data_IF_399286281483
#
_entry.id   IF_399286281483
#
_cell.length_a   1.000
_cell.length_b   1.000
_cell.length_c   1.000
_cell.angle_alpha   90.00
_cell.angle_beta   90.00
_cell.angle_gamma   90.00
#
_symmetry.space_group_name_H-M   'P 1'
#
loop_
_entity.id
_entity.type
_entity.pdbx_description
1 polymer ?
#
# COMPACT_ATOMS: atom_id res chain seq x y z
N UNK A 1 7.76 -2.64 15.78
CA UNK A 1 6.74 -4.22 15.03
C UNK A 1 6.35 -4.91 16.21
N UNK A 2 6.91 -5.21 17.17
CA UNK A 2 5.83 -6.53 18.04
C UNK A 2 4.60 -5.30 18.25
N UNK A 3 4.57 -4.09 18.43
CA UNK A 3 3.15 -2.93 18.80
C UNK A 3 2.47 -2.94 17.45
N UNK A 4 2.78 -2.83 16.38
CA UNK A 4 2.20 -2.51 14.61
C UNK A 4 2.20 -3.98 14.87
N UNK A 5 2.64 -5.25 15.11
CA UNK A 5 2.36 -6.36 14.45
C UNK A 5 1.14 -7.03 15.99
N UNK A 6 1.06 -6.65 16.88
CA UNK A 6 -0.15 -6.48 18.17
C UNK A 6 -0.96 -6.16 17.71
N UNK A 7 -1.22 -5.07 17.25
CA UNK A 7 -2.57 -4.25 16.98
C UNK A 7 -3.08 -5.54 15.91
N UNK A 8 -2.46 -6.03 15.17
CA UNK A 8 -3.15 -6.81 13.79
C UNK A 8 -3.78 -8.09 14.66
N UNK A 9 -4.00 -8.39 15.44
CA UNK A 9 -4.65 -9.82 16.19
C UNK A 9 -5.69 -8.94 17.12
N UNK A 10 -5.17 -8.13 18.27
CA UNK A 10 -6.84 -7.03 18.92
C UNK A 10 -7.63 -6.81 18.36
N UNK A 11 -7.65 -6.36 16.96
CA UNK A 11 -8.68 -5.85 16.10
C UNK A 11 -9.44 -6.66 15.11
N UNK A 12 -8.85 -7.88 14.79
CA UNK A 12 -9.43 -9.45 14.62
C UNK A 12 -10.90 -9.95 15.07
N UNK A 13 -10.55 -9.49 16.70
CA UNK A 13 -11.75 -10.20 17.73
C UNK A 13 -12.83 -8.68 18.20
N UNK A 14 -12.82 -7.50 17.93
CA UNK A 14 -13.58 -6.52 18.62
C UNK A 14 -14.87 -6.52 16.85
N UNK A 15 -16.42 -6.47 17.60
CA UNK A 15 -17.17 -6.89 17.12
C UNK A 15 -17.11 -5.10 16.11
N UNK A 16 -17.76 -5.28 14.78
CA UNK A 16 -18.31 -4.36 14.24
C UNK A 16 -19.36 -3.73 14.06
N UNK A 17 -19.01 -2.09 14.77
CA UNK A 17 -20.23 -1.35 15.51
C UNK A 17 -20.97 -1.08 13.96
N UNK A 18 -19.98 -0.47 12.89
CA UNK A 18 -20.59 0.25 11.88
C UNK A 18 -20.07 -0.61 10.66
N UNK A 19 -21.11 -0.39 9.37
CA UNK A 19 -20.71 -1.15 8.56
C UNK A 19 -20.92 0.28 7.14
N UNK A 20 -19.38 0.19 5.88
CA UNK A 20 -19.51 1.05 5.12
C UNK A 20 -20.85 0.58 4.10
N UNK A 21 -21.34 0.14 3.89
CA UNK A 21 -22.49 -0.40 3.02
C UNK A 21 -23.83 0.01 3.65
N UNK A 22 -23.77 0.34 5.16
CA UNK A 22 -24.85 1.23 5.99
C UNK A 22 -24.75 2.57 5.49
N UNK A 23 -23.80 3.09 5.74
CA UNK A 23 -23.37 4.52 5.29
C UNK A 23 -23.58 4.73 3.99
N UNK A 24 -23.22 3.52 2.96
CA UNK A 24 -23.50 4.53 1.03
C UNK A 24 -24.74 3.85 1.39
N UNK A 25 -25.24 3.14 1.60
CA UNK A 25 -27.11 2.77 1.65
C UNK A 25 -27.93 3.86 2.25
N UNK A 26 -27.28 4.62 3.07
CA UNK A 26 -28.11 5.97 3.63
C UNK A 26 -27.96 7.24 2.34
N UNK A 27 -27.01 7.44 2.21
CA UNK A 27 -26.40 8.91 1.71
C UNK A 27 -25.96 8.47 0.42
N UNK A 28 -25.27 7.45 -0.57
CA UNK A 28 -24.61 7.76 -1.46
C UNK A 28 -26.01 8.09 -2.62
N UNK A 29 -27.27 8.12 -2.26
CA UNK A 29 -27.92 8.11 -3.63
C UNK A 29 -28.06 10.18 -3.77
N UNK A 30 -27.95 9.98 -2.50
CA UNK A 30 -28.24 11.51 -2.46
C UNK A 30 -27.03 12.66 -2.65
N UNK A 31 -25.85 12.01 -2.05
CA UNK A 31 -24.42 12.37 -2.86
C UNK A 31 -24.45 12.11 -3.82
N UNK A 32 -24.55 11.28 -4.84
CA UNK A 32 -24.23 11.49 -6.45
C UNK A 32 -25.25 12.50 -7.56
N UNK A 33 -26.10 12.71 -6.31
CA UNK A 33 -27.17 14.13 -7.15
C UNK A 33 -25.99 15.51 -7.29
N UNK A 34 -25.33 15.72 -6.41
CA UNK A 34 -25.00 17.12 -6.20
C UNK A 34 -23.39 16.41 -5.53
N UNK A 35 -22.72 15.98 -6.25
CA UNK A 35 -21.00 15.20 -6.04
C UNK A 35 -20.15 16.54 -5.95
N UNK A 36 -19.89 16.69 -4.65
CA UNK A 36 -18.59 18.03 -4.29
C UNK A 36 -17.15 17.72 -5.35
N UNK A 37 -16.73 16.79 -5.96
CA UNK A 37 -15.96 16.53 -6.85
C UNK A 37 -16.65 15.31 -7.71
N UNK A 38 -15.70 15.49 -9.13
CA UNK A 38 -16.13 14.42 -10.12
C UNK A 38 -15.86 12.97 -9.46
N UNK A 39 -17.40 11.96 -9.70
CA UNK A 39 -17.04 10.42 -9.25
C UNK A 39 -16.47 9.99 -10.30
N UNK A 40 -15.61 9.17 -10.37
CA UNK A 40 -15.23 8.39 -11.22
C UNK A 40 -16.08 7.17 -11.85
N UNK A 41 -15.64 6.24 -13.03
CA UNK A 41 -16.43 4.58 -12.88
C UNK A 41 -15.88 3.82 -12.00
N UNK A 42 -14.81 3.76 -11.64
CA UNK A 42 -14.29 3.07 -10.24
C UNK A 42 -15.08 3.44 -9.39
N UNK A 43 -15.37 4.80 -8.83
CA UNK A 43 -15.76 5.01 -7.46
C UNK A 43 -17.52 4.53 -7.40
N UNK A 44 -18.21 4.34 -8.44
CA UNK A 44 -19.08 3.81 -8.61
C UNK A 44 -19.45 2.44 -8.56
N UNK A 45 -18.52 1.87 -9.27
CA UNK A 45 -18.28 0.45 -9.34
C UNK A 45 -18.26 -0.16 -7.43
N UNK A 46 -17.23 1.01 -6.87
CA UNK A 46 -16.74 0.32 -5.71
C UNK A 46 -17.86 0.54 -4.47
N UNK A 47 -18.53 1.68 -4.87
CA UNK A 47 -19.51 1.67 -4.01
C UNK A 47 -20.80 0.74 -4.27
N UNK A 48 -21.23 0.07 -5.52
CA UNK A 48 -22.66 -0.38 -5.19
C UNK A 48 -22.01 -1.84 -5.11
N UNK A 49 -20.78 -1.81 -5.59
CA UNK A 49 -20.34 -3.69 -4.72
C UNK A 49 -19.98 -3.69 -3.28
N UNK A 50 -19.72 -2.14 -2.51
CA UNK A 50 -19.76 -2.15 -1.05
C UNK A 50 -21.56 -2.49 -0.55
N UNK A 51 -22.20 -2.17 -1.25
CA UNK A 51 -23.45 -2.15 -0.89
C UNK A 51 -24.50 -3.28 -0.91
N UNK A 52 -24.21 -4.13 -2.13
CA UNK A 52 -24.72 -6.06 -2.18
C UNK A 52 -24.27 -6.75 -1.51
N UNK A 53 -22.73 -6.41 -1.34
CA UNK A 53 -21.69 -7.39 -0.52
C UNK A 53 -22.55 -7.88 0.82
N UNK A 54 -22.55 -9.34 0.75
CA UNK A 54 -22.97 -10.26 1.89
C UNK A 54 -24.65 -10.06 1.74
N UNK A 55 -25.17 -9.46 0.75
CA UNK A 55 -26.69 -9.84 0.92
C UNK A 55 -27.21 -10.56 -0.13
N UNK A 56 -28.56 -10.84 -0.11
CA UNK A 56 -29.13 -12.06 -0.95
C UNK A 56 -29.21 -11.47 -2.71
N UNK A 57 -29.11 -10.34 -2.50
CA UNK A 57 -28.88 -9.68 -4.34
C UNK A 57 -27.86 -10.53 -5.24
N UNK A 58 -26.58 -10.82 -4.17
CA UNK A 58 -25.67 -11.34 -4.88
C UNK A 58 -25.56 -13.21 -4.89
N UNK A 59 -26.68 -13.93 -3.84
CA UNK A 59 -26.59 -14.81 -4.40
C UNK A 59 -26.02 -15.70 -2.49
N UNK A 60 -27.75 -16.79 -2.10
CA UNK A 60 -26.78 -17.24 -1.08
C UNK A 60 -26.36 -18.95 -1.35
N UNK A 61 -25.08 -19.66 -0.34
CA UNK A 61 -25.01 -21.12 -0.01
C UNK A 61 -25.82 -21.40 1.07
N UNK A 62 -26.59 -22.02 0.84
CA UNK A 62 -27.36 -22.80 2.26
C UNK A 62 -26.47 -24.30 2.60
N UNK A 63 -25.96 -24.42 4.09
CA UNK A 63 -25.35 -25.57 4.66
C UNK A 63 -26.23 -25.86 5.25
N UNK A 64 -26.32 -27.23 5.25
CA UNK A 64 -26.69 -28.22 6.34
C UNK A 64 -26.05 -29.28 7.13
N UNK A 65 -26.00 -28.97 8.62
CA UNK A 65 -25.41 -29.89 9.30
C UNK A 65 -25.91 -31.27 8.74
N UNK A 66 -25.25 -32.33 8.36
CA UNK A 66 -25.55 -34.12 8.62
C UNK A 66 -25.99 -34.54 9.53
N UNK A 67 -25.30 -33.94 11.30
CA UNK A 67 -25.40 -34.42 11.97
C UNK A 67 -26.79 -33.82 13.15
N UNK A 68 -27.02 -32.45 12.56
CA UNK A 68 -28.09 -32.01 13.67
C UNK A 68 -28.51 -31.46 13.13
N UNK A 69 -28.92 -31.61 12.04
CA UNK A 69 -29.52 -30.71 10.66
C UNK A 69 -29.65 -29.16 11.08
N UNK A 70 -28.49 -28.44 11.97
CA UNK A 70 -28.36 -27.10 11.49
C UNK A 70 -28.34 -26.41 10.25
N UNK A 71 -29.61 -25.57 9.94
CA UNK A 71 -28.94 -25.14 8.43
C UNK A 71 -27.96 -23.11 8.86
N UNK A 72 -27.06 -23.46 7.67
CA UNK A 72 -26.83 -22.10 7.53
C UNK A 72 -27.08 -21.31 6.16
N UNK A 73 -27.40 -20.14 6.18
CA UNK A 73 -27.25 -19.23 4.89
C UNK A 73 -25.83 -18.54 4.63
N UNK A 74 -25.39 -18.55 3.81
CA UNK A 74 -24.04 -17.76 3.84
C UNK A 74 -24.09 -16.67 2.47
N UNK A 75 -24.53 -15.37 2.53
CA UNK A 75 -24.68 -14.51 1.59
C UNK A 75 -23.33 -14.14 0.35
N UNK A 76 -23.04 -14.53 -0.71
CA UNK A 76 -21.72 -13.96 -1.71
C UNK A 76 -21.43 -12.88 -1.05
N UNK A 77 -20.12 -13.02 -1.85
CA UNK A 77 -19.46 -11.79 -1.42
C UNK A 77 -19.24 -10.57 -3.00
N UNK A 78 -19.12 -9.39 -2.89
CA UNK A 78 -18.81 -8.88 -3.65
C UNK A 78 -17.35 -9.16 -4.61
N UNK A 79 -16.19 -9.59 -3.93
CA UNK A 79 -15.11 -9.51 -4.08
C UNK A 79 -14.11 -8.13 -4.41
N UNK A 80 -15.01 -6.96 -4.38
CA UNK A 80 -14.50 -5.95 -5.10
C UNK A 80 -13.30 -5.85 -3.91
N UNK A 81 -12.00 -5.37 -4.64
CA UNK A 81 -10.81 -4.50 -3.96
C UNK A 81 -11.03 -3.38 -2.90
N UNK A 82 -11.83 -2.84 -3.04
CA UNK A 82 -12.51 -1.97 -1.93
C UNK A 82 -13.31 -2.52 -1.22
N UNK A 83 -13.83 -3.21 -1.12
CA UNK A 83 -15.13 -3.84 -0.02
C UNK A 83 -14.56 -3.90 1.03
N UNK A 84 -14.37 -3.47 2.05
CA UNK A 84 -13.94 -3.85 3.68
C UNK A 84 -14.23 -4.95 3.81
N UNK A 85 -15.45 -6.02 3.66
CA UNK A 85 -15.68 -7.08 4.02
C UNK A 85 -15.09 -8.31 3.18
N UNK A 86 -14.31 -8.46 1.93
CA UNK A 86 -14.07 -8.79 0.84
C UNK A 86 -12.08 -9.26 1.22
N UNK A 87 -11.90 -7.82 1.64
CA UNK A 87 -10.17 -7.77 1.28
C UNK A 87 -9.61 -9.17 2.23
N UNK A 88 -10.00 -9.30 3.43
CA UNK A 88 -9.13 -10.29 4.35
C UNK A 88 -9.19 -11.33 3.63
N UNK A 89 -9.65 -12.09 2.66
CA UNK A 89 -9.55 -13.44 2.34
C UNK A 89 -8.35 -13.43 1.25
N UNK A 90 -8.32 -12.46 0.41
CA UNK A 90 -8.05 -11.93 -0.84
C UNK A 90 -6.36 -11.77 -0.49
N UNK A 91 -6.34 -11.03 0.80
CA UNK A 91 -4.77 -10.86 1.48
C UNK A 91 -4.44 -11.91 1.75
N UNK A 92 -5.35 -13.02 2.40
CA UNK A 92 -4.61 -14.13 3.01
C UNK A 92 -3.87 -15.31 1.53
N UNK A 93 -5.16 -14.99 0.67
CA UNK A 93 -4.69 -15.86 -0.81
C UNK A 93 -3.64 -15.18 -1.62
N UNK A 94 -3.40 -13.93 -1.39
CA UNK A 94 -2.19 -13.09 -2.00
C UNK A 94 -0.76 -13.40 -1.20
N UNK A 95 -0.90 -13.35 0.25
CA UNK A 95 0.30 -13.70 1.17
C UNK A 95 0.75 -15.39 1.09
N UNK A 96 -0.28 -16.10 0.69
CA UNK A 96 0.27 -17.56 0.95
C UNK A 96 0.81 -17.74 -0.88
N UNK A 97 0.37 -17.27 -1.70
CA UNK A 97 1.46 -16.91 -3.07
C UNK A 97 2.52 -15.91 -3.20
N UNK A 98 2.82 -15.26 -2.20
CA UNK A 98 3.76 -14.96 -2.29
C UNK A 98 4.93 -15.32 -1.77
N UNK A 99 4.79 -16.38 -0.22
CA UNK A 99 5.62 -16.80 0.56
C UNK A 99 5.83 -18.05 -0.42
N UNK A 100 5.07 -18.19 -1.19
CA UNK A 100 5.50 -19.48 -2.04
C UNK A 100 7.04 -19.16 -3.08
N UNK A 101 7.03 -17.72 -3.50
CA UNK A 101 8.04 -17.40 -4.26
C UNK A 101 9.65 -16.65 -3.54
N UNK A 102 9.50 -16.58 -2.11
CA UNK A 102 10.43 -15.83 -1.69
C UNK A 102 11.21 -16.74 -1.38
N UNK A 103 12.53 -16.37 -1.13
CA UNK A 103 13.71 -16.59 -0.57
C UNK A 103 13.53 -17.51 0.37
N UNK A 104 13.87 -18.58 1.03
CA UNK A 104 14.17 -19.51 2.38
C UNK A 104 15.29 -18.40 3.18
N UNK A 105 15.12 -17.11 3.56
CA UNK A 105 16.24 -16.09 3.86
C UNK A 105 15.56 -15.00 4.81
N UNK A 106 16.11 -14.19 5.65
CA UNK A 106 15.51 -13.33 6.28
C UNK A 106 14.99 -12.12 5.35
N UNK A 107 14.25 -11.80 6.41
CA UNK A 107 13.54 -10.43 5.28
C UNK A 107 13.77 -8.99 5.61
N UNK A 108 13.69 -7.86 5.25
CA UNK A 108 13.60 -6.44 5.73
C UNK A 108 12.16 -5.94 5.25
N UNK A 109 11.28 -5.52 5.80
CA UNK A 109 10.47 -4.57 5.65
C UNK A 109 10.75 -3.15 5.44
N UNK A 110 10.94 -2.56 4.30
CA UNK A 110 11.11 -1.17 3.47
C UNK A 110 9.82 -0.48 3.67
N UNK A 111 10.38 0.70 3.42
CA UNK A 111 9.76 2.23 3.58
C UNK A 111 10.25 3.34 2.89
N UNK A 112 9.83 3.86 1.76
CA UNK A 112 10.17 4.33 1.17
C UNK A 112 9.35 5.87 0.65
N UNK A 113 9.42 6.67 1.09
CA UNK A 113 8.54 7.69 0.88
C UNK A 113 8.95 9.48 0.05
N UNK A 114 8.18 9.74 -0.97
CA UNK A 114 8.15 11.20 -1.49
C UNK A 114 8.28 12.02 -0.87
N UNK A 115 9.36 12.62 -0.79
CA UNK A 115 8.58 14.39 -0.25
C UNK A 115 7.11 15.04 -0.65
N UNK A 116 6.87 15.84 0.16
CA UNK A 116 5.45 16.08 0.22
C UNK A 116 5.19 17.83 -0.86
N UNK A 117 6.50 17.86 -0.90
CA UNK A 117 6.82 19.11 -1.98
C UNK A 117 6.69 18.13 -3.57
N UNK A 118 6.55 17.23 -3.47
CA UNK A 118 6.60 16.72 -4.89
C UNK A 118 4.77 16.12 -5.70
N UNK A 119 3.99 16.09 -4.14
CA UNK A 119 2.53 16.12 -4.03
C UNK A 119 1.53 16.70 -5.73
N UNK A 120 1.92 17.72 -5.55
CA UNK A 120 1.05 18.71 -6.71
C UNK A 120 1.58 18.27 -7.91
N UNK A 121 3.16 17.62 -8.26
CA UNK A 121 3.27 16.97 -9.54
C UNK A 121 2.64 15.28 -9.74
N UNK A 122 2.77 14.80 -8.59
CA UNK A 122 1.97 13.82 -8.24
C UNK A 122 0.42 13.48 -8.68
N UNK A 123 -0.24 14.21 -8.00
CA UNK A 123 -1.85 14.50 -8.48
C UNK A 123 -2.36 14.91 -10.02
N UNK A 124 -0.99 15.73 -10.51
CA UNK A 124 -1.40 15.99 -12.09
C UNK A 124 -1.17 14.50 -13.13
N UNK A 125 0.22 14.04 -12.59
CA UNK A 125 1.13 12.92 -13.42
C UNK A 125 1.14 11.60 -12.48
N UNK A 126 -0.38 11.12 -12.04
CA UNK A 126 -0.55 9.86 -11.15
C UNK A 126 0.15 9.06 -11.88
N UNK A 127 -0.04 8.21 -13.02
CA UNK A 127 0.63 7.32 -13.15
C UNK A 127 1.60 7.04 -13.64
N UNK A 128 2.53 8.58 -13.90
CA UNK A 128 3.88 8.62 -14.45
C UNK A 128 4.60 8.52 -12.68
N UNK A 129 4.43 9.25 -12.08
CA UNK A 129 5.04 9.24 -10.69
C UNK A 129 4.87 8.21 -10.00
N UNK A 130 3.87 7.37 -9.79
CA UNK A 130 3.88 6.54 -9.30
C UNK A 130 4.97 5.19 -9.95
N UNK A 131 4.65 5.23 -11.39
CA UNK A 131 5.05 4.12 -12.03
C UNK A 131 7.48 4.10 -11.46
N UNK A 132 7.66 5.71 -11.78
CA UNK A 132 9.10 5.89 -11.26
C UNK A 132 9.26 5.20 -9.52
N UNK A 133 8.73 6.26 -8.53
CA UNK A 133 8.58 5.90 -7.55
C UNK A 133 8.85 4.32 -6.71
N UNK A 134 7.90 3.36 -7.82
CA UNK A 134 8.04 1.67 -7.36
C UNK A 134 9.23 1.03 -8.04
N UNK A 135 9.59 1.69 -9.25
CA UNK A 135 10.59 1.21 -9.88
C UNK A 135 11.98 1.96 -9.50
N UNK A 136 12.54 3.26 -8.95
CA UNK A 136 13.35 3.63 -8.34
C UNK A 136 13.74 3.05 -6.96
N UNK A 137 12.44 2.58 -6.45
CA UNK A 137 12.23 2.47 -4.63
C UNK A 137 13.61 0.81 -4.70
N UNK A 138 12.20 0.13 -5.93
CA UNK A 138 13.30 -1.26 -6.19
C UNK A 138 14.35 -1.14 -6.25
N UNK A 139 14.79 -0.30 -7.40
CA UNK A 139 16.22 -0.73 -7.77
C UNK A 139 17.29 0.08 -6.46
N UNK A 140 16.91 0.66 -6.17
CA UNK A 140 17.73 1.52 -5.02
C UNK A 140 18.52 0.04 -4.45
N UNK A 141 17.63 -0.50 -3.33
CA UNK A 141 17.75 -1.63 -3.03
C UNK A 141 18.67 -2.89 -3.50
N UNK A 142 18.15 -2.83 -4.69
CA UNK A 142 18.83 -4.10 -5.78
C UNK A 142 20.35 -3.73 -6.02
N UNK A 143 20.91 -2.24 -6.40
CA UNK A 143 21.91 -1.66 -6.46
C UNK A 143 22.87 -1.59 -5.25
N UNK A 144 22.10 -1.38 -4.04
CA UNK A 144 22.70 -1.00 -2.34
C UNK A 144 23.22 -2.83 -2.27
N UNK A 145 22.48 -3.84 -2.50
CA UNK A 145 22.83 -5.15 -1.90
C UNK A 145 23.51 -5.64 -3.33
N UNK A 146 23.59 -5.54 -4.35
CA UNK A 146 24.30 -5.25 -5.51
C UNK A 146 26.11 -5.28 -5.31
N UNK A 147 25.87 -4.13 -4.78
CA UNK A 147 27.26 -2.85 -4.19
C UNK A 147 27.69 -3.35 -2.82
N UNK A 148 27.28 -3.71 -2.35
CA UNK A 148 27.72 -3.86 -1.06
C UNK A 148 27.93 -5.62 -0.42
N UNK A 149 27.18 -6.54 -1.29
CA UNK A 149 27.40 -7.55 -1.03
C UNK A 149 27.27 -8.82 -1.88
N UNK A 150 27.49 -7.78 -3.10
CA UNK A 150 27.97 -8.87 -4.19
C UNK A 150 26.47 -9.72 -4.50
N UNK A 151 25.10 -9.31 -3.75
CA UNK A 151 23.90 -9.83 -4.21
C UNK A 151 22.87 -9.71 -4.92
N UNK A 152 22.46 -10.83 -5.50
CA UNK A 152 21.34 -10.09 -5.95
C UNK A 152 20.02 -10.58 -5.13
N UNK A 153 19.68 -9.47 -4.90
CA UNK A 153 18.00 -9.73 -3.83
C UNK A 153 16.62 -9.37 -4.61
N UNK A 154 15.92 -10.51 -4.01
CA UNK A 154 14.47 -10.48 -4.55
C UNK A 154 14.05 -9.20 -3.88
N UNK A 155 12.81 -8.50 -4.15
CA UNK A 155 12.39 -7.26 -3.81
C UNK A 155 10.71 -7.07 -4.13
N UNK A 156 9.47 -7.25 -3.39
CA UNK A 156 8.19 -7.18 -3.54
C UNK A 156 7.66 -5.89 -3.21
N UNK A 157 7.62 -5.04 -3.84
CA UNK A 157 6.93 -3.35 -3.86
C UNK A 157 5.42 -3.62 -4.03
N UNK A 158 4.70 -3.07 -2.79
CA UNK A 158 3.27 -2.33 -2.52
C UNK A 158 3.13 -1.45 -2.66
N UNK A 159 2.74 -0.17 -3.75
CA UNK A 159 1.94 1.04 -3.52
C UNK A 159 1.08 1.32 -2.53
N UNK A 160 1.46 2.89 -1.68
CA UNK A 160 0.35 3.26 -1.09
C UNK A 160 0.47 4.68 -1.38
N UNK A 161 -0.81 5.22 -1.73
CA UNK A 161 -0.91 6.50 -1.23
C UNK A 161 -1.29 7.55 -0.90
N UNK A 162 -1.88 6.82 0.82
CA UNK A 162 -2.73 7.79 1.54
C UNK A 162 -2.13 7.64 2.94
N UNK A 163 -1.94 8.13 3.94
CA UNK A 163 -1.05 8.49 5.22
C UNK A 163 -2.61 7.85 5.82
N UNK A 164 -2.37 7.35 7.73
CA UNK A 164 -3.28 6.47 8.45
C UNK A 164 -4.38 7.79 8.71
N UNK A 165 -3.77 9.33 8.35
CA UNK A 165 -4.93 10.22 8.92
C UNK A 165 -5.57 10.78 7.26
N UNK A 166 -5.58 9.79 6.46
CA UNK A 166 -6.27 9.85 5.20
C UNK A 166 -5.91 11.00 4.11
N UNK A 167 -4.75 11.52 4.66
CA UNK A 167 -3.91 12.37 3.40
C UNK A 167 -3.17 11.89 2.69
N UNK A 168 -2.69 13.10 1.43
CA UNK A 168 -2.41 11.99 0.35
C UNK A 168 -0.30 12.10 0.97
N UNK A 169 -0.15 10.61 1.00
CA UNK A 169 0.61 10.30 1.60
C UNK A 169 1.44 9.14 0.67
N UNK A 170 2.18 9.87 -0.46
CA UNK A 170 3.03 9.11 -1.46
C UNK A 170 4.07 8.01 -0.87
N UNK A 171 4.42 6.73 -1.26
CA UNK A 171 5.25 5.88 -0.60
C UNK A 171 4.98 4.33 -0.60
N UNK A 172 6.15 3.46 -0.66
CA UNK A 172 5.83 1.93 -1.17
C UNK A 172 6.53 0.98 -0.03
N UNK A 173 5.26 0.36 0.21
CA UNK A 173 5.70 -0.64 1.34
C UNK A 173 6.80 -1.98 0.49
N UNK A 174 7.94 -2.29 1.08
CA UNK A 174 8.60 -3.70 0.40
C UNK A 174 9.05 -4.52 1.28
N UNK A 175 9.16 -5.83 0.81
CA UNK A 175 9.39 -6.82 1.74
C UNK A 175 10.88 -7.21 0.46
N UNK A 176 12.44 -6.96 1.06
CA UNK A 176 13.54 -7.44 0.25
C UNK A 176 13.91 -8.24 1.10
N UNK A 177 14.70 -9.09 0.32
CA UNK A 177 15.28 -10.34 1.55
C UNK A 177 16.53 -10.24 1.96
N UNK A 178 17.18 -10.33 2.93
CA UNK A 178 18.11 -10.09 3.47
C UNK A 178 19.30 -11.27 3.24
N UNK A 179 19.98 -10.72 1.89
CA UNK A 179 20.55 -11.89 1.14
C UNK A 179 19.98 -11.98 0.01
N UNK A 180 20.34 -13.23 -0.95
CA UNK A 180 20.13 -13.19 -2.33
C UNK A 180 21.12 -13.88 -3.11
N UNK A 181 20.93 -13.99 -4.61
CA UNK A 181 22.06 -15.37 -5.36
C UNK A 181 23.40 -14.11 -5.69
N UNK A 182 24.10 -15.06 -5.41
CA UNK A 182 25.59 -14.82 -5.75
C UNK A 182 25.88 -15.05 -7.02
N UNK A 183 27.69 -14.87 -7.60
CA UNK A 183 27.55 -15.02 -9.42
C UNK A 183 27.86 -16.32 -9.50
N UNK A 184 28.04 -17.37 -8.26
CA UNK A 184 27.62 -18.54 -8.58
C UNK A 184 26.15 -19.41 -8.31
N UNK A 185 25.62 -18.10 -8.10
CA UNK A 185 24.22 -19.08 -8.23
C UNK A 185 23.53 -19.67 -7.14
N UNK A 186 24.88 -19.40 -6.08
CA UNK A 186 24.21 -19.92 -4.64
C UNK A 186 22.80 -18.64 -3.75
N UNK A 187 22.55 -19.15 -2.82
CA UNK A 187 21.80 -18.44 -1.65
C UNK A 187 22.76 -18.16 -0.57
N UNK A 188 23.10 -16.20 -0.24
CA UNK A 188 24.01 -16.30 0.78
C UNK A 188 23.25 -15.13 1.18
N UNK A 189 23.68 -15.16 3.02
CA UNK A 189 23.23 -14.19 3.48
C UNK A 189 24.24 -13.52 3.99
N UNK A 190 24.07 -11.85 4.04
CA UNK A 190 25.43 -11.53 4.64
C UNK A 190 25.55 -11.77 5.77
N UNK A 191 27.26 -11.85 6.08
CA UNK A 191 27.63 -12.21 7.18
C UNK A 191 27.54 -10.87 8.28
N UNK A 192 27.45 -9.65 7.93
CA UNK A 192 27.29 -8.39 9.42
C UNK A 192 26.01 -7.55 8.49
N UNK A 193 24.90 -7.27 9.67
CA UNK A 193 24.47 -6.18 9.45
C UNK A 193 24.47 -4.74 9.04
N UNK A 194 24.88 -4.57 7.69
CA UNK A 194 25.47 -3.17 7.22
C UNK A 194 24.48 -2.73 6.91
N UNK A 195 24.13 -1.40 7.36
CA UNK A 195 22.83 -0.58 6.92
C UNK A 195 23.21 0.55 7.05
N UNK A 196 23.62 1.69 6.16
CA UNK A 196 23.79 2.99 5.92
C UNK A 196 22.55 3.87 4.77
N UNK A 197 21.28 4.11 6.05
CA UNK A 197 20.33 4.83 5.81
C UNK A 197 20.87 6.35 4.73
N UNK A 198 21.86 6.86 5.26
CA UNK A 198 21.74 8.42 4.41
C UNK A 198 22.25 8.06 2.88
N UNK A 199 23.06 6.81 2.64
CA UNK A 199 23.46 6.50 1.30
C UNK A 199 22.53 6.12 0.63
N UNK A 200 21.48 4.60 1.11
CA UNK A 200 20.81 4.58 0.34
C UNK A 200 19.34 5.84 -0.08
N UNK A 201 18.80 6.58 1.09
CA UNK A 201 18.38 7.71 0.66
C UNK A 201 18.76 8.80 -0.67
N UNK A 202 20.20 8.95 -0.71
CA UNK A 202 20.96 9.68 -1.38
C UNK A 202 20.51 8.89 -2.71
N UNK A 203 20.82 7.33 -2.73
CA UNK A 203 20.82 7.21 -4.36
C UNK A 203 19.05 7.10 -4.43
N UNK A 204 18.52 6.36 -3.88
CA UNK A 204 16.85 6.83 -4.03
C UNK A 204 16.91 8.30 -4.56
N UNK A 205 16.74 9.17 -4.27
CA UNK A 205 16.74 10.39 -4.43
C UNK A 205 17.33 10.44 -5.99
N UNK A 206 18.48 10.23 -5.97
CA UNK A 206 19.17 10.54 -7.31
C UNK A 206 18.21 9.81 -8.02
N UNK A 207 18.27 8.50 -8.58
CA UNK A 207 17.32 7.71 -9.36
C UNK A 207 16.28 8.43 -9.62
N UNK A 208 15.71 8.74 -8.51
CA UNK A 208 13.81 9.49 -8.43
C UNK A 208 13.92 10.73 -9.21
N UNK A 209 14.84 11.52 -8.83
CA UNK A 209 15.10 12.74 -9.79
C UNK A 209 15.74 12.59 -11.56
N UNK A 210 16.83 11.80 -11.49
CA UNK A 210 16.78 11.39 -13.13
C UNK A 210 15.87 10.76 -13.98
N UNK A 211 14.73 9.85 -13.33
CA UNK A 211 13.94 9.45 -13.67
C UNK A 211 12.52 10.91 -14.14
N UNK A 212 12.66 11.50 -12.93
CA UNK A 212 11.36 12.61 -12.90
C UNK A 212 12.36 13.49 -14.51
N UNK A 213 13.39 13.80 -14.21
CA UNK A 213 14.10 14.62 -15.50
C UNK A 213 13.51 14.20 -16.90
N UNK A 214 13.99 12.93 -17.20
CA UNK A 214 14.02 12.56 -18.73
C UNK A 214 11.88 12.39 -18.45
N UNK A 215 11.39 12.36 -17.72
CA UNK A 215 9.55 12.48 -18.11
C UNK A 215 9.82 14.12 -18.21
N UNK A 216 9.97 14.76 -17.86
CA UNK A 216 10.49 16.54 -18.67
C UNK A 216 10.73 16.52 -19.27
N UNK A 217 12.25 15.93 -19.90
CA UNK A 217 12.91 16.48 -21.44
C UNK A 217 12.12 15.69 -22.18
N UNK A 218 11.27 14.93 -21.71
CA UNK A 218 10.32 14.00 -22.84
C UNK A 218 8.29 14.36 -23.22
N UNK A 219 8.52 15.65 -22.94
CA UNK A 219 7.48 16.37 -22.39
C UNK A 219 6.07 15.64 -21.88
N UNK A 220 6.42 14.81 -20.81
CA UNK A 220 5.81 13.53 -20.32
C UNK A 220 4.84 13.70 -19.15
N UNK A 221 5.28 15.02 -18.83
CA UNK A 221 4.74 15.82 -17.52
C UNK A 221 3.90 16.72 -17.90
N UNK A 222 2.93 16.81 -17.10
CA UNK A 222 1.78 18.02 -16.77
C UNK A 222 2.46 18.87 -15.80
N UNK A 223 3.16 19.75 -16.34
CA UNK A 223 3.02 20.78 -15.22
C UNK A 223 3.07 22.13 -15.61
N UNK A 224 3.35 23.54 -14.49
CA UNK A 224 3.25 24.96 -14.81
C UNK A 224 4.87 25.35 -14.82
N UNK A 225 5.83 24.81 -15.09
CA UNK A 225 6.92 25.35 -15.15
C UNK A 225 7.52 25.47 -16.61
N UNK A 226 8.23 27.05 -16.97
CA UNK A 226 8.37 27.94 -18.21
C UNK A 226 9.01 27.05 -18.65
N UNK A 227 9.83 26.87 -18.35
CA UNK A 227 11.18 26.50 -19.00
C UNK A 227 11.75 25.02 -17.82
N UNK A 228 13.02 24.68 -18.75
CA UNK A 228 13.99 23.88 -18.09
C UNK A 228 14.73 23.97 -16.62
N UNK A 229 15.10 25.54 -16.79
CA UNK A 229 16.19 26.39 -15.88
C UNK A 229 14.94 26.08 -14.38
N UNK A 230 13.74 26.90 -14.86
CA UNK A 230 12.62 26.26 -13.58
C UNK A 230 12.64 25.68 -13.05
N UNK A 231 12.31 24.39 -13.79
CA UNK A 231 12.15 22.65 -13.92
C UNK A 231 13.04 22.61 -12.55
N UNK A 232 14.94 22.51 -12.96
CA UNK A 232 15.77 22.25 -12.25
C UNK A 232 15.62 23.18 -11.07
N UNK A 233 15.48 24.40 -10.69
CA UNK A 233 15.26 24.84 -10.01
C UNK A 233 13.89 24.42 -8.67
N UNK A 234 13.14 24.17 -9.73
CA UNK A 234 12.32 23.23 -8.20
C UNK A 234 12.74 22.00 -7.43
N UNK A 235 13.77 21.01 -8.74
CA UNK A 235 14.24 19.53 -8.47
C UNK A 235 15.71 19.81 -7.43
N UNK A 236 16.24 21.20 -7.52
CA UNK A 236 17.13 21.90 -6.70
C UNK A 236 16.52 21.53 -5.07
N UNK A 237 15.25 22.44 -4.98
CA UNK A 237 13.73 22.96 -4.30
C UNK A 237 13.55 21.18 -3.40
N UNK A 238 13.39 20.23 -4.54
CA UNK A 238 13.14 19.18 -3.93
C UNK A 238 13.97 18.07 -3.16
N UNK A 239 15.70 18.40 -3.72
CA UNK A 239 16.40 17.98 -3.29
C UNK A 239 17.27 18.29 -1.93
N UNK A 240 16.77 19.48 -1.78
CA UNK A 240 17.47 19.91 -0.28
C UNK A 240 16.07 19.97 0.96
N UNK A 241 15.21 19.39 0.78
CA UNK A 241 14.35 18.88 1.72
C UNK A 241 14.74 16.98 2.32
N UNK A 242 14.69 17.20 3.55
CA UNK A 242 15.42 16.51 4.35
C UNK A 242 14.06 15.50 4.66
N UNK A 243 13.42 15.10 4.06
CA UNK A 243 11.55 14.29 4.09
C UNK A 243 11.74 13.25 2.87
N UNK A 244 13.44 12.76 2.42
CA UNK A 244 13.44 11.57 1.95
C UNK A 244 13.74 10.67 2.47
N UNK A 245 12.25 10.34 3.05
CA UNK A 245 12.17 9.12 4.37
C UNK A 245 12.92 7.88 3.79
N UNK A 246 13.55 7.18 3.95
CA UNK A 246 13.66 5.45 3.95
C UNK A 246 14.03 4.83 5.42
N UNK A 247 12.96 3.84 5.57
CA UNK A 247 13.13 3.29 6.54
C UNK A 247 13.38 1.57 6.31
N UNK A 248 14.38 1.31 7.04
CA UNK A 248 14.68 -0.33 6.87
C UNK A 248 14.47 -0.78 8.35
N UNK A 249 13.73 -2.06 8.36
CA UNK A 249 13.26 -2.66 9.44
C UNK A 249 14.31 -3.51 9.60
N UNK A 250 14.95 -4.62 10.59
CA UNK A 250 16.19 -5.14 11.21
C UNK A 250 15.23 -6.52 10.54
N UNK A 251 15.89 -7.37 9.95
CA UNK A 251 16.19 -9.00 9.32
C UNK A 251 14.88 -9.78 10.15
N UNK A 252 13.97 -10.11 9.26
CA UNK A 252 13.20 -11.06 10.62
C UNK A 252 12.91 -12.36 9.49
N UNK A 253 13.14 -13.45 10.66
CA UNK A 253 13.01 -14.87 9.80
C UNK A 253 11.61 -15.40 9.61
N UNK A 254 10.66 -14.56 9.57
CA UNK A 254 9.51 -15.07 9.61
C UNK A 254 8.52 -14.03 8.82
N UNK A 255 8.75 -13.90 7.54
CA UNK A 255 8.18 -13.36 6.69
C UNK A 255 6.02 -13.37 6.69
N UNK A 256 5.73 -14.69 6.72
CA UNK A 256 4.11 -14.16 6.80
C UNK A 256 3.64 -13.16 7.64
N UNK A 257 3.97 -12.89 8.55
CA UNK A 257 3.37 -11.76 8.80
C UNK A 257 3.75 -10.09 8.39
N UNK A 258 4.91 -10.30 8.12
CA UNK A 258 5.59 -9.05 7.60
C UNK A 258 4.31 -9.02 5.62
N UNK A 259 4.59 -10.44 5.28
CA UNK A 259 3.66 -10.42 3.68
C UNK A 259 2.26 -10.05 4.04
N UNK A 260 1.54 -10.16 5.25
CA UNK A 260 0.10 -10.43 5.14
C UNK A 260 0.07 -8.97 6.13
N UNK A 261 0.87 -8.46 6.28
CA UNK A 261 1.35 -6.49 6.52
C UNK A 261 0.92 -6.09 5.53
N UNK A 262 2.13 -6.33 4.35
CA UNK A 262 2.19 -5.58 3.13
C UNK A 262 0.53 -6.09 2.16
N UNK A 263 0.37 -7.19 2.38
CA UNK A 263 -1.08 -7.42 1.31
C UNK A 263 -1.97 -6.52 2.02
N UNK A 264 -2.35 -6.52 3.13
CA UNK A 264 -3.10 -5.26 3.60
C UNK A 264 -3.46 -4.27 2.33
N UNK A 265 -2.00 -3.41 1.82
CA UNK A 265 -2.25 -2.38 1.61
C UNK A 265 -2.75 -2.54 0.21
N UNK A 266 -2.03 -4.35 -0.38
CA UNK A 266 -2.74 -4.52 -1.76
C UNK A 266 -3.87 -5.00 -1.93
N UNK A 267 -4.75 -5.38 -0.93
CA UNK A 267 -5.95 -6.16 -1.04
C UNK A 267 -7.03 -5.38 -0.42
N UNK A 268 -6.86 -4.60 0.48
CA UNK A 268 -7.73 -4.07 1.24
C UNK A 268 -8.26 -2.58 1.14
N UNK A 269 -9.36 -2.08 1.76
CA UNK A 269 -9.78 -0.55 1.51
C UNK A 269 -8.89 0.13 2.64
N UNK A 270 -8.89 1.11 2.00
CA UNK A 270 -8.17 2.44 2.75
C UNK A 270 -8.54 2.49 4.07
N UNK A 271 -9.94 2.77 4.39
CA UNK A 271 -10.56 2.45 5.67
C UNK A 271 -11.36 1.22 6.47
N UNK A 272 -10.77 0.83 7.67
CA UNK A 272 -11.11 -0.11 7.89
C UNK A 272 -12.79 -0.22 8.73
N UNK A 273 -13.19 -0.98 8.92
CA UNK A 273 -14.65 -0.22 9.69
C UNK A 273 -14.72 -0.95 10.80
N UNK A 274 -13.69 -1.72 11.54
CA UNK A 274 -13.03 -1.81 13.12
C UNK A 274 -12.28 -0.04 13.11
N UNK A 275 -11.92 0.61 12.61
CA UNK A 275 -11.89 2.33 12.71
C UNK A 275 -13.02 2.96 12.87
N UNK A 276 -14.11 2.63 12.60
CA UNK A 276 -15.30 3.72 12.72
C UNK A 276 -15.70 3.87 14.10
N UNK A 277 -15.98 4.93 14.47
CA UNK A 277 -16.22 5.05 15.75
C UNK A 277 -17.68 5.54 15.92
N UNK A 278 -18.13 6.55 15.18
CA UNK A 278 -19.62 7.36 14.53
C UNK A 278 -19.94 7.65 13.42
N UNK A 279 -21.11 7.28 13.10
CA UNK A 279 -21.96 7.47 12.04
C UNK A 279 -22.98 8.74 12.23
N UNK A 280 -22.57 9.94 12.02
CA UNK A 280 -23.67 11.02 12.96
C UNK A 280 -24.17 11.54 11.32
N UNK A 281 -25.34 11.84 10.92
CA UNK A 281 -25.50 11.78 9.39
C UNK A 281 -24.66 11.40 8.33
N UNK A 282 -24.00 12.62 7.75
CA UNK A 282 -23.35 12.57 6.76
C UNK A 282 -21.92 12.70 7.03
N UNK A 283 -21.48 12.27 8.62
CA UNK A 283 -20.25 12.41 8.63
C UNK A 283 -20.12 10.98 9.33
N UNK A 284 -18.70 10.69 9.09
CA UNK A 284 -17.77 9.11 9.37
C UNK A 284 -16.88 9.61 10.66
N UNK A 285 -16.57 9.61 11.84
CA UNK A 285 -15.42 9.33 12.59
C UNK A 285 -14.78 7.95 12.50
N UNK A 286 -13.78 8.74 12.81
CA UNK A 286 -12.68 7.06 12.90
C UNK A 286 -11.46 7.53 13.51
N UNK A 287 -10.80 6.55 14.12
CA UNK A 287 -9.62 6.33 15.01
C UNK A 287 -8.66 5.74 14.05
N UNK A 288 -7.47 7.03 14.27
CA UNK A 288 -6.46 6.83 13.53
C UNK A 288 -5.56 6.97 14.29
N UNK A 289 -3.32 6.94 13.93
CA UNK A 289 -2.60 7.12 14.53
C UNK A 289 -1.94 8.44 14.47
N UNK A 290 -2.29 9.31 15.15
CA UNK A 290 -0.79 10.14 14.43
C UNK A 290 0.58 9.82 14.99
N UNK A 291 1.18 9.83 13.61
CA UNK A 291 2.78 9.64 14.02
C UNK A 291 3.63 10.80 14.41
N UNK A 292 2.90 11.92 14.52
CA UNK A 292 4.04 12.97 15.20
C UNK A 292 4.73 12.33 16.43
#
# INVERSE_FOLDING_TARGET
MKEVLNDIYTDGCKEKKYRLSDFFNRWWDEYAQHPAEYITPEQYKAVNAIRVCRTTTLGIDTYVCPDCGEVREISHSCKHRFCPSCGWRDTLKWAARMKEKMLRVPHRHVVMTLPHILLDLVKRNRKEMLNILMRTSAETLKDWMMHKFGLKTGVIAVLHTYGETKQLHVHTHMIMSWGGIDNDGKIVIPEHDYVHIPSICKVFRYKFEHALIELFDAGRLEHDFRDRMEFMGFIKKVANKKDWIVHLEPPIQMPEQVIQYVGRYSKRACLSEYKITAMDGENISFRYRDYK
#
